data_IF_704623462534
#
_entry.id   IF_704623462534
#
_cell.length_a   1.000
_cell.length_b   1.000
_cell.length_c   1.000
_cell.angle_alpha   90.00
_cell.angle_beta   90.00
_cell.angle_gamma   90.00
#
_symmetry.space_group_name_H-M   'P 1'
#
loop_
_entity.id
_entity.type
_entity.pdbx_description
1 polymer ?
#
# COMPACT_ATOMS: atom_id res chain seq x y z
N UNK A 1 9.54 -38.34 37.45
CA UNK A 1 9.28 -38.34 36.14
C UNK A 1 9.80 -37.07 36.16
N UNK A 2 10.98 -36.61 35.55
CA UNK A 2 11.57 -34.90 34.93
C UNK A 2 10.56 -34.94 33.24
N UNK A 3 9.98 -34.17 33.22
CA UNK A 3 9.78 -33.80 31.80
C UNK A 3 11.07 -32.61 31.62
N UNK A 4 12.17 -32.82 31.17
CA UNK A 4 13.32 -32.39 30.46
C UNK A 4 12.39 -31.43 29.55
N UNK A 5 12.46 -30.01 29.85
CA UNK A 5 12.14 -29.00 28.66
C UNK A 5 13.07 -28.55 28.26
N UNK A 6 13.40 -28.99 26.74
CA UNK A 6 14.68 -28.56 25.82
C UNK A 6 14.49 -27.47 25.12
N UNK A 7 15.18 -26.09 25.53
CA UNK A 7 15.21 -24.61 25.31
C UNK A 7 16.07 -24.85 24.27
N UNK A 8 15.88 -24.86 22.84
CA UNK A 8 16.70 -24.68 21.98
C UNK A 8 16.78 -22.99 21.64
N UNK A 9 17.92 -22.65 22.00
CA UNK A 9 18.32 -20.76 22.23
C UNK A 9 18.55 -20.42 21.05
N UNK A 10 18.05 -19.95 20.21
CA UNK A 10 18.69 -19.30 18.71
C UNK A 10 19.03 -17.59 19.17
N UNK A 11 20.24 -17.72 18.84
CA UNK A 11 20.89 -15.87 19.15
C UNK A 11 20.89 -15.85 17.58
N UNK A 12 20.00 -14.58 17.56
CA UNK A 12 20.51 -13.88 16.34
C UNK A 12 20.68 -12.58 16.70
N UNK A 13 21.59 -12.16 15.69
CA UNK A 13 22.37 -10.93 15.99
C UNK A 13 21.97 -9.83 16.73
N UNK A 14 20.47 -9.93 16.49
CA UNK A 14 19.47 -9.14 17.39
C UNK A 14 18.79 -8.93 18.46
N UNK A 15 19.58 -8.01 18.96
CA UNK A 15 19.52 -7.73 20.79
C UNK A 15 18.05 -8.06 21.19
N UNK A 16 17.88 -9.81 21.30
CA UNK A 16 16.68 -10.48 21.65
C UNK A 16 16.46 -11.84 22.07
N UNK A 17 16.08 -12.32 23.12
CA UNK A 17 16.05 -14.09 23.08
C UNK A 17 14.62 -14.62 22.50
N UNK A 18 14.60 -15.40 21.59
CA UNK A 18 13.52 -16.05 21.14
C UNK A 18 13.03 -17.25 22.08
N UNK A 19 12.35 -18.00 22.24
CA UNK A 19 12.42 -19.24 23.19
C UNK A 19 10.94 -19.93 22.54
N UNK A 20 11.18 -21.09 21.59
CA UNK A 20 10.01 -21.61 21.50
C UNK A 20 9.25 -22.97 21.77
N UNK A 21 8.09 -23.20 22.68
CA UNK A 21 7.48 -24.44 22.63
C UNK A 21 7.37 -25.41 21.68
N UNK A 22 6.79 -26.57 22.27
CA UNK A 22 6.68 -27.86 21.06
C UNK A 22 5.46 -27.47 20.14
N UNK A 23 4.85 -26.72 20.17
CA UNK A 23 3.46 -26.17 19.67
C UNK A 23 3.64 -25.10 18.68
N UNK A 24 4.85 -24.96 18.35
CA UNK A 24 5.22 -24.03 17.75
C UNK A 24 4.79 -22.25 17.85
N UNK A 25 4.53 -22.31 18.73
CA UNK A 25 4.17 -20.78 19.46
C UNK A 25 5.63 -20.01 19.61
N UNK A 26 6.08 -19.17 19.26
CA UNK A 26 7.53 -18.29 19.37
C UNK A 26 6.49 -16.99 20.31
N UNK A 27 7.52 -17.36 21.25
CA UNK A 27 7.27 -16.21 22.42
C UNK A 27 8.41 -15.00 21.92
N UNK A 28 8.69 -13.70 21.82
CA UNK A 28 9.47 -12.93 21.96
C UNK A 28 9.41 -12.15 22.78
N UNK A 29 11.01 -12.27 23.55
CA UNK A 29 11.29 -11.58 24.98
C UNK A 29 11.97 -10.44 24.57
N UNK A 30 11.93 -8.78 24.74
CA UNK A 30 12.37 -7.89 24.57
C UNK A 30 13.10 -8.01 23.36
N UNK A 31 11.49 -7.11 22.34
CA UNK A 31 12.38 -6.88 20.88
C UNK A 31 12.67 -5.18 21.01
N UNK A 32 13.73 -4.91 19.98
CA UNK A 32 14.52 -3.80 19.47
C UNK A 32 12.59 -3.07 19.07
N UNK A 33 12.85 -1.62 19.28
CA UNK A 33 11.78 -1.01 18.49
C UNK A 33 11.34 -1.42 16.92
N UNK A 34 12.35 -1.74 16.02
CA UNK A 34 12.28 -2.25 14.77
C UNK A 34 11.96 -3.68 14.70
N UNK A 35 12.29 -4.44 15.53
CA UNK A 35 11.70 -5.85 15.76
C UNK A 35 10.20 -5.95 16.48
N UNK A 36 9.67 -5.08 17.31
CA UNK A 36 8.73 -4.86 17.89
C UNK A 36 7.01 -4.52 16.54
N UNK A 37 7.77 -3.79 15.67
CA UNK A 37 7.36 -3.29 14.81
C UNK A 37 7.45 -4.39 13.72
N UNK A 38 8.00 -5.07 13.16
CA UNK A 38 7.92 -6.50 12.13
C UNK A 38 6.45 -7.23 13.13
N UNK A 39 6.74 -7.79 13.98
CA UNK A 39 6.04 -8.55 14.96
C UNK A 39 4.53 -8.25 14.83
N UNK A 40 4.05 -7.30 14.83
CA UNK A 40 2.81 -6.63 14.77
C UNK A 40 2.59 -6.27 13.65
N UNK A 41 3.31 -6.04 12.24
CA UNK A 41 3.05 -6.01 10.84
C UNK A 41 2.92 -7.00 10.25
N UNK A 42 2.11 -7.30 9.23
CA UNK A 42 1.48 -8.22 8.48
C UNK A 42 2.32 -7.75 7.07
N UNK A 43 2.93 -8.48 6.57
CA UNK A 43 3.85 -8.71 5.18
C UNK A 43 3.03 -9.77 4.35
N UNK A 44 3.15 -9.58 2.99
CA UNK A 44 2.64 -10.87 2.11
C UNK A 44 4.08 -10.51 1.00
N UNK A 45 4.27 -12.29 1.24
CA UNK A 45 5.29 -12.52 -0.30
C UNK A 45 7.07 -11.64 -0.13
N UNK A 46 7.11 -11.40 1.83
CA UNK A 46 8.35 -11.06 1.99
C UNK A 46 9.12 -12.38 2.46
N UNK A 47 8.53 -13.32 2.09
CA UNK A 47 8.96 -14.69 3.39
C UNK A 47 10.63 -15.51 1.99
N UNK A 48 10.01 -14.73 0.67
CA UNK A 48 10.92 -15.38 -0.72
C UNK A 48 11.37 -14.32 -1.27
N UNK A 49 11.84 -12.76 -0.97
CA UNK A 49 12.22 -12.49 -2.11
C UNK A 49 13.63 -12.75 -2.49
N UNK A 50 13.31 -13.02 -4.21
CA UNK A 50 14.73 -12.96 -4.34
C UNK A 50 15.07 -11.27 -5.19
N UNK A 51 16.66 -11.22 -4.39
CA UNK A 51 17.30 -9.82 -4.33
C UNK A 51 17.89 -9.67 -6.08
N UNK A 52 18.15 -10.62 -7.16
CA UNK A 52 17.94 -10.27 -8.18
C UNK A 52 17.23 -9.92 -9.07
N UNK A 53 15.68 -10.08 -8.08
CA UNK A 53 14.80 -10.14 -9.44
C UNK A 53 14.45 -8.72 -8.98
N UNK A 54 13.41 -7.97 -10.10
CA UNK A 54 12.77 -6.39 -9.73
C UNK A 54 11.31 -6.36 -8.72
N UNK A 55 11.29 -5.65 -7.51
CA UNK A 55 10.68 -5.61 -6.54
C UNK A 55 9.68 -4.78 -7.22
N UNK A 56 7.84 -5.41 -6.64
CA UNK A 56 6.83 -4.38 -6.80
C UNK A 56 6.57 -4.23 -5.15
N UNK A 57 6.41 -2.60 -4.70
CA UNK A 57 5.42 -2.69 -3.31
C UNK A 57 4.49 -2.36 -4.07
N UNK A 58 3.15 -2.89 -3.97
CA UNK A 58 1.66 -2.51 -3.58
C UNK A 58 1.42 -1.48 -2.29
N UNK A 59 0.76 -0.63 -2.43
CA UNK A 59 0.11 0.10 -1.28
C UNK A 59 -1.36 0.58 -1.59
N UNK A 60 -1.80 -0.09 -0.68
CA UNK A 60 -3.31 -0.31 -0.64
C UNK A 60 -3.80 1.08 -0.75
N UNK A 61 -5.31 1.49 -0.75
CA UNK A 61 -5.69 2.86 -1.12
C UNK A 61 -6.63 2.69 0.62
N UNK A 62 -7.50 4.13 0.86
CA UNK A 62 -8.67 4.56 2.22
C UNK A 62 -9.10 3.15 2.43
N UNK A 63 -8.78 2.24 3.87
CA UNK A 63 -9.38 1.87 4.27
C UNK A 63 -9.25 0.13 3.73
N UNK A 64 -8.17 -0.32 3.05
CA UNK A 64 -8.10 -1.50 2.15
C UNK A 64 -6.83 -2.11 2.28
N UNK A 65 -6.06 -3.19 2.48
CA UNK A 65 -5.28 -4.18 3.02
C UNK A 65 -4.27 -4.64 1.76
N UNK A 66 -3.82 -6.28 2.23
CA UNK A 66 -2.87 -6.93 1.40
C UNK A 66 -3.82 -7.55 0.51
N UNK A 67 -5.03 -7.41 0.62
CA UNK A 67 -6.41 -7.99 -0.55
C UNK A 67 -6.05 -7.77 -1.35
N UNK A 68 -6.01 -6.38 -1.53
CA UNK A 68 -5.84 -5.50 -2.97
C UNK A 68 -4.97 -6.37 -4.33
N UNK A 69 -4.08 -7.07 -4.04
CA UNK A 69 -2.82 -7.77 -4.86
C UNK A 69 -3.34 -9.02 -5.01
N UNK A 70 -4.43 -9.73 -4.29
CA UNK A 70 -4.89 -11.09 -4.20
C UNK A 70 -4.88 -11.72 -5.57
N UNK A 71 -5.08 -11.45 -6.75
CA UNK A 71 -5.93 -11.50 -8.30
C UNK A 71 -4.79 -10.84 -9.30
N UNK A 72 -3.58 -10.04 -8.54
CA UNK A 72 -2.74 -9.71 -9.65
C UNK A 72 -1.90 -10.74 -9.80
N UNK A 73 -1.14 -11.21 -11.05
CA UNK A 73 -0.02 -12.25 -10.98
C UNK A 73 0.80 -11.10 -12.11
N UNK A 74 1.79 -10.98 -11.99
CA UNK A 74 2.88 -10.64 -12.77
C UNK A 74 3.72 -11.60 -13.35
N UNK A 75 3.33 -11.62 -14.96
CA UNK A 75 3.50 -12.99 -15.65
C UNK A 75 4.98 -13.21 -16.09
N UNK A 76 6.13 -11.72 -15.75
CA UNK A 76 7.26 -12.11 -16.20
C UNK A 76 7.84 -12.81 -14.88
N UNK A 77 9.05 -13.59 -15.20
CA UNK A 77 9.99 -14.30 -13.95
C UNK A 77 10.81 -13.57 -13.54
N UNK A 78 11.26 -12.43 -14.19
CA UNK A 78 12.11 -11.15 -13.71
C UNK A 78 11.90 -10.46 -12.73
N UNK A 79 10.36 -10.61 -11.75
CA UNK A 79 9.33 -10.18 -11.27
C UNK A 79 9.78 -11.23 -9.53
N UNK A 80 9.73 -10.48 -8.87
CA UNK A 80 9.20 -11.40 -7.49
C UNK A 80 7.83 -11.01 -7.23
N UNK A 81 7.27 -11.93 -6.49
CA UNK A 81 5.68 -11.81 -6.17
C UNK A 81 4.68 -10.25 -5.64
N UNK A 82 4.01 -10.23 -5.94
CA UNK A 82 3.82 -8.85 -5.55
C UNK A 82 3.83 -8.71 -4.31
N UNK A 83 4.40 -7.81 -3.27
CA UNK A 83 4.78 -7.51 -2.26
C UNK A 83 3.51 -6.35 -1.74
N UNK A 84 3.34 -6.43 -0.41
CA UNK A 84 2.69 -5.56 0.32
C UNK A 84 2.38 -5.59 1.57
N UNK A 85 2.70 -4.26 2.56
CA UNK A 85 2.36 -4.64 3.97
C UNK A 85 1.22 -3.85 4.16
N UNK A 86 0.68 -4.06 5.11
CA UNK A 86 -1.03 -3.59 5.61
C UNK A 86 -0.79 -2.68 6.52
N UNK A 87 -0.61 -1.02 6.64
CA UNK A 87 -0.38 -0.37 7.46
C UNK A 87 -1.28 0.00 8.27
N UNK A 88 -0.61 0.47 9.03
CA UNK A 88 -1.17 0.53 10.97
C UNK A 88 -2.93 0.64 11.32
N UNK A 89 -3.24 -0.41 11.97
CA UNK A 89 -4.51 -0.87 11.73
C UNK A 89 -5.74 -1.06 10.91
N UNK A 90 -4.44 -1.32 9.29
CA UNK A 90 -5.09 -2.06 8.39
C UNK A 90 -5.03 -3.22 8.19
N UNK A 91 -6.08 -4.28 7.83
CA UNK A 91 -5.55 -6.52 7.80
C UNK A 91 -5.37 -6.93 8.84
N UNK A 92 -4.39 -7.37 8.59
CA UNK A 92 -3.96 -8.38 9.83
C UNK A 92 -2.96 -7.42 10.69
N UNK A 93 -2.40 -6.33 10.41
CA UNK A 93 -1.69 -5.45 11.01
C UNK A 93 -2.20 -5.06 11.83
N UNK A 94 -1.54 -4.26 13.48
CA UNK A 94 -2.04 -3.98 14.48
C UNK A 94 -1.37 -2.78 14.43
N UNK A 95 -1.96 -1.91 15.53
CA UNK A 95 -1.80 -0.06 15.99
C UNK A 95 -2.68 0.50 15.65
N UNK A 96 -2.57 2.14 15.50
CA UNK A 96 -3.75 2.66 14.68
C UNK A 96 -3.62 3.27 13.66
N UNK A 97 -4.33 3.63 13.09
CA UNK A 97 -4.53 4.57 11.37
C UNK A 97 -3.90 5.79 11.91
N UNK A 98 -3.63 6.47 10.89
CA UNK A 98 -2.89 7.76 11.10
C UNK A 98 -3.77 8.43 9.79
N UNK A 99 -3.93 10.23 10.30
CA UNK A 99 -4.46 11.04 9.33
C UNK A 99 -2.99 11.96 8.86
N UNK A 100 -2.17 11.19 8.52
CA UNK A 100 -1.02 11.84 7.38
C UNK A 100 -0.17 10.80 6.66
N UNK A 101 -0.32 11.15 5.66
CA UNK A 101 0.62 10.33 4.60
C UNK A 101 2.16 9.98 4.91
N UNK A 102 2.34 11.54 5.46
CA UNK A 102 4.06 11.02 5.82
C UNK A 102 4.12 9.73 6.92
N UNK A 103 3.60 9.98 7.73
CA UNK A 103 3.29 9.02 8.94
C UNK A 103 3.27 7.72 8.27
N UNK A 104 2.42 7.45 7.73
CA UNK A 104 2.57 5.83 6.69
C UNK A 104 3.57 6.06 5.75
N UNK A 105 3.89 6.59 5.09
CA UNK A 105 5.49 7.13 4.37
C UNK A 105 6.54 6.81 4.83
N UNK A 106 6.48 6.97 6.23
CA UNK A 106 7.63 6.72 7.11
C UNK A 106 7.50 5.21 7.98
N UNK A 107 6.40 5.28 7.84
CA UNK A 107 6.18 3.77 8.74
C UNK A 107 6.62 2.17 7.59
N UNK A 108 5.69 2.85 6.28
CA UNK A 108 6.81 1.35 5.19
C UNK A 108 8.47 1.41 4.75
N UNK A 109 8.70 2.96 4.93
CA UNK A 109 10.10 2.98 5.03
C UNK A 109 10.81 2.11 5.68
N UNK A 110 10.35 2.36 7.36
CA UNK A 110 11.09 1.86 8.53
C UNK A 110 10.91 0.09 7.86
N UNK A 111 9.84 -0.46 7.94
CA UNK A 111 9.75 -2.01 7.62
C UNK A 111 10.18 -2.42 6.62
N UNK A 112 10.62 -1.38 5.50
CA UNK A 112 11.73 -1.95 4.04
C UNK A 112 13.40 -1.45 4.56
N UNK A 113 13.59 -1.22 6.03
CA UNK A 113 15.14 -1.10 6.04
C UNK A 113 15.63 -2.34 6.15
N UNK A 114 15.22 -3.63 6.81
CA UNK A 114 15.61 -4.66 7.17
C UNK A 114 15.52 -5.32 5.77
N UNK A 115 15.45 -4.64 4.53
CA UNK A 115 14.98 -5.31 3.55
C UNK A 115 15.70 -5.38 2.42
N UNK A 116 16.99 -5.72 1.62
CA UNK A 116 17.75 -5.51 0.57
C UNK A 116 17.51 -5.29 -0.88
N UNK A 117 16.09 -4.52 -0.86
CA UNK A 117 15.47 -4.00 -2.10
C UNK A 117 15.93 -2.94 -3.29
N UNK A 118 16.76 -3.32 -3.96
CA UNK A 118 17.65 -2.70 -4.98
C UNK A 118 17.18 -1.98 -6.20
N UNK A 119 15.96 -3.07 -6.73
CA UNK A 119 15.37 -2.40 -7.70
C UNK A 119 13.74 -2.49 -7.38
N UNK A 120 13.34 -1.51 -6.36
CA UNK A 120 12.44 -1.49 -5.73
C UNK A 120 11.47 -0.52 -6.63
N UNK A 121 10.08 -0.87 -7.32
CA UNK A 121 9.64 0.31 -7.95
C UNK A 121 7.95 0.18 -6.83
N UNK A 122 7.43 1.16 -6.88
CA UNK A 122 6.45 1.23 -5.76
C UNK A 122 4.69 1.80 -6.85
N UNK A 123 3.73 0.47 -6.28
CA UNK A 123 2.31 1.07 -7.24
C UNK A 123 1.49 1.04 -6.35
N UNK A 124 1.24 2.30 -6.74
CA UNK A 124 0.32 2.72 -5.11
C UNK A 124 -1.21 3.01 -5.82
N UNK A 125 -2.32 2.33 -5.47
CA UNK A 125 -3.92 2.36 -5.59
C UNK A 125 -4.54 3.60 -4.44
N UNK A 126 -5.22 4.71 -5.43
CA UNK A 126 -6.13 5.50 -4.56
C UNK A 126 -4.96 6.48 -3.96
N UNK A 127 -5.37 6.48 -2.17
CA UNK A 127 -4.85 6.74 -1.04
C UNK A 127 -2.90 6.07 -1.40
N UNK A 128 -2.59 5.11 -1.71
CA UNK A 128 -1.07 4.54 -1.82
C UNK A 128 -0.36 4.99 -2.51
N UNK A 129 -1.11 5.63 -3.56
CA UNK A 129 -0.40 6.84 -4.93
C UNK A 129 0.17 8.04 -3.94
N UNK A 130 -0.45 8.16 -2.94
CA UNK A 130 -0.21 9.67 -2.48
C UNK A 130 1.27 9.17 -1.48
N UNK A 131 1.21 7.81 -0.93
CA UNK A 131 1.98 7.38 0.29
C UNK A 131 3.05 7.10 -0.89
N UNK A 132 3.00 7.06 -1.89
CA UNK A 132 4.14 6.02 -3.18
C UNK A 132 4.98 7.29 -3.18
N UNK A 133 4.05 8.39 -3.53
CA UNK A 133 4.87 9.82 -3.74
C UNK A 133 5.59 10.08 -2.70
N UNK A 134 4.97 10.42 -1.42
CA UNK A 134 5.88 10.65 -0.54
C UNK A 134 7.01 9.75 -0.08
N UNK A 135 6.68 8.69 -0.22
CA UNK A 135 7.76 8.01 -0.08
C UNK A 135 9.48 7.94 -1.19
N UNK A 136 8.85 8.34 -2.11
CA UNK A 136 9.80 8.97 -3.00
C UNK A 136 10.81 10.34 -2.63
N UNK A 137 9.57 11.22 -1.72
CA UNK A 137 10.68 12.36 -1.75
C UNK A 137 11.13 12.33 -0.55
N UNK A 138 11.76 11.12 0.18
CA UNK A 138 12.47 10.72 1.22
C UNK A 138 14.24 10.62 0.97
N UNK A 139 15.09 11.16 1.06
CA UNK A 139 16.03 11.71 0.62
C UNK A 139 16.94 9.88 0.61
N UNK A 140 17.14 9.65 1.46
CA UNK A 140 17.49 7.96 2.10
C UNK A 140 16.85 6.76 1.65
N UNK A 141 15.61 7.02 0.78
CA UNK A 141 15.14 5.79 0.59
C UNK A 141 15.19 5.96 -1.63
N UNK A 142 15.34 4.69 -1.76
CA UNK A 142 15.49 4.79 -3.51
C UNK A 142 14.53 4.03 -3.73
N UNK A 143 14.07 4.68 -5.20
CA UNK A 143 13.14 4.00 -5.95
C UNK A 143 13.39 4.00 -7.21
N UNK A 144 12.90 3.06 -7.93
CA UNK A 144 13.02 2.82 -9.16
C UNK A 144 12.35 3.85 -10.25
N UNK A 145 10.71 3.14 -10.05
CA UNK A 145 9.89 4.33 -10.47
C UNK A 145 8.41 4.20 -9.76
N UNK A 146 7.25 4.72 -10.20
CA UNK A 146 5.96 5.01 -9.42
C UNK A 146 5.05 4.91 -10.42
N UNK A 147 4.39 3.95 -10.01
CA UNK A 147 2.69 3.63 -10.45
C UNK A 147 1.77 4.12 -9.87
N UNK A 148 0.88 5.09 -9.94
CA UNK A 148 -0.14 5.50 -9.61
C UNK A 148 -1.19 4.64 -10.22
N UNK A 149 -2.16 3.90 -9.70
CA UNK A 149 -3.69 3.62 -10.21
C UNK A 149 -4.43 3.76 -9.61
N UNK A 150 -5.45 4.79 -10.45
CA UNK A 150 -6.50 5.47 -10.09
C UNK A 150 -6.48 6.44 -8.75
N UNK A 151 -4.89 7.10 -9.01
CA UNK A 151 -4.50 8.15 -7.72
C UNK A 151 -3.77 9.30 -8.55
N UNK A 152 -3.71 10.24 -7.92
CA UNK A 152 -3.31 11.65 -8.56
C UNK A 152 -2.99 12.53 -7.16
N UNK A 153 -2.18 13.90 -6.97
CA UNK A 153 -2.10 14.90 -6.43
C UNK A 153 -2.34 16.20 -7.02
N UNK A 154 -3.37 17.32 -6.15
CA UNK A 154 -3.77 16.82 -5.16
C UNK A 154 -4.92 15.72 -5.72
N UNK A 155 -4.99 15.11 -4.35
CA UNK A 155 -6.58 14.57 -3.75
C UNK A 155 -7.34 15.71 -2.99
N UNK A 156 -8.57 15.71 -3.71
CA UNK A 156 -9.61 16.34 -2.48
C UNK A 156 -10.97 15.85 -2.45
N UNK A 157 -10.50 15.00 -1.35
CA UNK A 157 -12.12 14.26 -0.73
C UNK A 157 -13.35 15.15 -0.46
N UNK A 158 -14.43 14.27 -1.32
CA UNK A 158 -15.89 15.11 -1.15
C UNK A 158 -16.24 15.41 0.38
N UNK A 159 -16.64 16.62 0.76
CA UNK A 159 -17.16 16.85 1.98
C UNK A 159 -18.06 15.83 2.18
N UNK A 160 -19.54 15.37 0.90
CA UNK A 160 -19.96 14.20 1.68
C UNK A 160 -19.47 12.39 2.38
N UNK A 161 -18.50 12.34 1.18
CA UNK A 161 -17.50 11.27 1.72
C UNK A 161 -17.15 11.33 3.49
N UNK A 162 -16.59 12.36 3.89
CA UNK A 162 -15.58 12.75 5.08
C UNK A 162 -16.94 12.90 5.74
N UNK A 163 -18.04 13.66 5.73
CA UNK A 163 -19.34 13.16 6.52
C UNK A 163 -19.45 11.83 6.90
N UNK A 164 -19.60 11.02 5.93
CA UNK A 164 -20.18 9.59 6.09
C UNK A 164 -19.03 8.76 6.54
N UNK A 165 -17.85 9.11 6.93
CA UNK A 165 -16.37 8.82 7.69
C UNK A 165 -16.73 9.15 8.92
N UNK A 166 -17.08 10.32 9.42
CA UNK A 166 -17.41 10.98 10.79
C UNK A 166 -18.84 9.81 11.19
N UNK A 167 -19.61 9.98 10.57
CA UNK A 167 -20.84 9.21 11.09
C UNK A 167 -20.75 7.98 11.63
N UNK A 168 -19.24 6.80 11.30
CA UNK A 168 -19.32 5.51 11.76
C UNK A 168 -20.16 4.93 11.84
N UNK A 169 -20.52 4.29 10.32
CA UNK A 169 -21.69 3.14 10.01
C UNK A 169 -21.00 2.33 8.88
N UNK A 170 -20.13 2.31 8.69
CA UNK A 170 -19.85 1.97 6.94
C UNK A 170 -19.37 2.53 5.58
N UNK A 171 -20.50 3.66 6.13
CA UNK A 171 -21.35 4.08 4.80
C UNK A 171 -20.10 5.02 3.85
N UNK A 172 -19.01 5.31 4.37
CA UNK A 172 -18.09 5.70 3.94
C UNK A 172 -17.35 4.79 2.58
N UNK A 173 -17.04 3.22 3.04
CA UNK A 173 -17.05 2.38 2.04
C UNK A 173 -17.89 2.17 1.33
N UNK A 174 -19.14 1.86 1.60
CA UNK A 174 -20.36 2.05 0.73
C UNK A 174 -20.55 3.41 -0.43
N UNK A 175 -20.17 4.62 0.11
CA UNK A 175 -20.03 5.71 -0.58
C UNK A 175 -18.93 5.58 -1.85
N UNK A 176 -17.87 5.01 -1.51
CA UNK A 176 -16.57 4.79 -2.70
C UNK A 176 -16.77 3.52 -3.32
N UNK A 177 -17.42 2.69 -2.97
CA UNK A 177 -17.97 1.55 -3.69
C UNK A 177 -18.90 1.64 -4.76
N UNK A 178 -20.21 2.09 -4.23
CA UNK A 178 -21.12 3.17 -5.18
C UNK A 178 -20.96 4.00 -6.60
N UNK A 179 -19.88 4.73 -6.20
CA UNK A 179 -19.26 5.76 -7.30
C UNK A 179 -17.69 5.09 -7.93
N UNK A 180 -16.93 4.01 -7.21
CA UNK A 180 -15.59 3.90 -7.42
C UNK A 180 -15.78 2.44 -8.41
N UNK A 181 -17.00 1.67 -8.14
CA UNK A 181 -17.03 0.98 -9.05
C UNK A 181 -17.86 0.71 -10.92
N UNK A 182 -17.66 0.14 -11.48
CA UNK A 182 -17.97 -0.01 -13.04
C UNK A 182 -19.13 -0.82 -13.05
N UNK A 183 -17.94 -2.21 -12.91
CA UNK A 183 -18.61 -3.39 -12.97
C UNK A 183 -18.95 -3.96 -11.41
N UNK A 184 -20.45 -4.49 -11.67
CA UNK A 184 -20.37 -4.76 -10.27
C UNK A 184 -19.86 -6.39 -9.84
N UNK A 185 -19.30 -6.16 -8.46
CA UNK A 185 -18.76 -6.97 -8.23
C UNK A 185 -18.64 -7.68 -6.74
N UNK A 186 -19.09 -9.25 -6.65
CA UNK A 186 -19.67 -9.87 -5.45
C UNK A 186 -18.43 -9.66 -4.45
N UNK A 187 -18.33 -9.51 -3.52
CA UNK A 187 -17.69 -9.84 -2.04
C UNK A 187 -16.34 -8.53 -2.38
N UNK A 188 -16.91 -7.08 -3.05
CA UNK A 188 -15.72 -5.87 -2.95
C UNK A 188 -15.85 -4.90 -1.72
N UNK A 189 -16.52 -5.44 -0.79
CA UNK A 189 -16.61 -5.00 0.65
C UNK A 189 -15.49 -5.88 1.47
N UNK A 190 -15.13 -6.72 1.06
CA UNK A 190 -14.39 -7.68 1.79
C UNK A 190 -12.67 -6.86 1.30
N UNK A 191 -12.48 -6.29 0.84
CA UNK A 191 -11.46 -5.63 -0.06
C UNK A 191 -11.02 -4.79 1.39
N UNK A 192 -11.62 -4.42 2.18
CA UNK A 192 -11.90 -3.52 3.12
C UNK A 192 -11.51 -4.03 4.14
N UNK A 193 -10.79 -3.26 5.36
CA UNK A 193 -10.63 -3.63 6.57
C UNK A 193 -11.59 -3.50 7.48
N UNK A 194 -11.59 -4.81 8.76
CA UNK A 194 -13.16 -4.95 9.26
C UNK A 194 -13.55 -4.04 10.68
N UNK A 195 -12.33 -2.82 10.88
CA UNK A 195 -12.43 -2.04 11.78
C UNK A 195 -12.49 -0.58 10.61
N UNK A 196 -13.53 -0.41 9.81
CA UNK A 196 -13.41 0.39 8.72
C UNK A 196 -14.08 1.77 9.05
N UNK A 197 -14.49 2.18 10.36
CA UNK A 197 -14.87 3.12 10.40
C UNK A 197 -13.97 4.31 10.62
N UNK A 198 -12.59 4.35 12.04
CA UNK A 198 -11.87 5.16 12.54
C UNK A 198 -11.22 5.15 11.32
N UNK A 199 -10.52 3.88 11.20
CA UNK A 199 -9.06 4.25 9.81
C UNK A 199 -9.75 4.43 8.36
N UNK A 200 -11.24 4.58 8.13
CA UNK A 200 -11.85 5.32 6.85
C UNK A 200 -11.33 6.74 6.86
N UNK A 201 -11.71 7.45 8.56
CA UNK A 201 -11.52 8.88 8.34
C UNK A 201 -10.39 8.79 8.42
N UNK A 202 -9.40 8.71 9.37
CA UNK A 202 -8.30 9.08 9.21
C UNK A 202 -7.07 8.84 8.08
N UNK A 203 -7.52 7.84 7.17
CA UNK A 203 -7.07 7.43 6.20
C UNK A 203 -7.71 9.16 4.95
N UNK A 204 -9.15 9.36 4.77
CA UNK A 204 -9.57 10.11 3.96
C UNK A 204 -9.25 11.43 4.29
N UNK A 205 -8.68 11.49 5.66
CA UNK A 205 -8.55 13.10 6.17
C UNK A 205 -6.84 12.96 6.11
N UNK A 206 -5.70 12.13 5.97
CA UNK A 206 -4.43 11.79 5.52
C UNK A 206 -4.43 12.34 3.90
N UNK A 207 -5.82 12.12 2.72
CA UNK A 207 -5.57 12.31 1.44
C UNK A 207 -5.94 13.77 1.37
N UNK A 208 -6.65 14.37 1.99
CA UNK A 208 -6.89 15.27 2.28
C UNK A 208 -6.20 16.59 2.54
N UNK A 209 -5.37 16.17 3.70
CA UNK A 209 -4.57 17.24 4.28
C UNK A 209 -2.92 17.37 3.68
N UNK A 210 -2.32 15.99 2.42
CA UNK A 210 -1.11 15.93 2.05
C UNK A 210 -1.04 17.36 1.35
N UNK A 211 0.27 17.41 1.63
CA UNK A 211 0.73 18.97 0.73
C UNK A 211 1.99 18.30 0.19
N UNK A 212 2.44 18.12 -1.63
CA UNK A 212 3.60 17.60 -1.72
C UNK A 212 4.28 18.79 -2.79
N UNK A 213 5.24 18.84 -2.81
CA UNK A 213 6.40 20.18 -3.84
C UNK A 213 6.27 19.35 -5.02
N UNK A 214 5.67 19.66 -5.52
CA UNK A 214 5.72 18.88 -7.19
C UNK A 214 6.95 18.89 -7.76
N UNK A 215 7.49 20.07 -7.59
CA UNK A 215 9.07 20.86 -8.22
C UNK A 215 9.97 20.31 -8.00
N UNK A 216 10.06 20.24 -6.41
CA UNK A 216 11.01 18.84 -5.89
C UNK A 216 10.70 17.60 -6.68
N UNK A 217 9.32 17.01 -6.21
CA UNK A 217 9.12 15.61 -7.17
C UNK A 217 9.67 15.61 -8.45
N UNK A 218 9.80 16.57 -9.17
CA UNK A 218 9.99 16.72 -10.51
C UNK A 218 11.33 16.33 -11.10
N UNK A 219 12.42 17.00 -10.20
CA UNK A 219 13.58 17.07 -9.72
C UNK A 219 14.52 15.89 -8.94
N UNK A 220 13.36 14.78 -8.72
CA UNK A 220 14.02 13.44 -8.09
C UNK A 220 14.24 12.60 -9.86
N UNK A 221 14.14 12.86 -10.85
CA UNK A 221 14.13 12.05 -12.36
C UNK A 221 13.60 10.40 -12.15
N UNK A 222 12.53 10.56 -11.30
CA UNK A 222 11.85 9.11 -10.93
C UNK A 222 11.04 8.96 -11.95
N UNK A 223 10.78 7.71 -13.06
CA UNK A 223 9.60 7.76 -13.64
C UNK A 223 8.48 7.64 -13.59
N UNK A 224 7.43 7.95 -13.61
CA UNK A 224 6.00 8.46 -13.23
C UNK A 224 5.25 7.75 -13.77
N UNK A 225 4.73 6.55 -13.80
CA UNK A 225 3.07 6.24 -14.95
C UNK A 225 1.84 6.34 -14.02
N UNK A 226 0.25 7.05 -14.62
CA UNK A 226 -0.71 7.20 -14.33
C UNK A 226 -1.47 6.43 -14.74
N UNK A 227 -2.12 4.92 -14.27
CA UNK A 227 -3.03 4.75 -15.07
C UNK A 227 -4.17 4.15 -14.36
N UNK A 228 -5.19 5.11 -15.16
CA UNK A 228 -6.58 5.12 -14.62
C UNK A 228 -7.46 4.50 -15.48
N UNK A 229 -8.54 4.32 -14.53
CA UNK A 229 -10.07 3.94 -14.99
C UNK A 229 -10.84 5.01 -15.63
N UNK A 230 -11.23 3.87 -16.95
CA UNK A 230 -12.21 4.67 -18.05
C UNK A 230 -13.15 5.35 -17.15
N UNK A 231 -13.53 4.68 -16.62
CA UNK A 231 -14.88 4.79 -15.81
C UNK A 231 -15.22 5.34 -14.40
N UNK A 232 -13.77 5.42 -13.57
CA UNK A 232 -13.75 6.14 -12.62
C UNK A 232 -14.52 7.58 -12.54
N UNK A 233 -14.84 7.70 -11.39
CA UNK A 233 -15.40 9.08 -10.57
C UNK A 233 -14.86 9.51 -9.65
N UNK A 234 -14.34 9.15 -8.92
CA UNK A 234 -13.56 9.03 -7.80
C UNK A 234 -12.25 10.59 -7.88
N UNK A 235 -11.31 9.59 -9.08
CA UNK A 235 -10.24 10.49 -9.65
C UNK A 235 -10.72 11.74 -10.45
N UNK A 236 -10.05 12.88 -9.68
CA UNK A 236 -10.29 14.50 -10.60
C UNK A 236 -9.09 14.72 -11.73
N UNK A 237 -9.86 14.39 -13.24
CA UNK A 237 -9.15 14.41 -14.51
C UNK A 237 -8.21 15.68 -14.88
N UNK A 238 -9.09 17.11 -13.91
CA UNK A 238 -8.35 18.05 -13.99
C UNK A 238 -7.00 18.16 -13.30
N UNK A 239 -6.79 17.31 -12.13
CA UNK A 239 -5.65 17.33 -11.05
C UNK A 239 -4.59 16.45 -12.27
N UNK A 240 -5.16 15.58 -12.75
CA UNK A 240 -4.19 14.58 -13.82
C UNK A 240 -4.08 15.83 -14.53
N UNK A 241 -4.15 16.51 -15.50
CA UNK A 241 -3.65 17.59 -16.46
C UNK A 241 -2.81 18.08 -15.66
N UNK A 242 -3.24 19.13 -14.28
CA UNK A 242 -2.53 19.88 -13.86
C UNK A 242 -0.84 19.67 -13.19
N UNK A 243 -1.29 18.08 -13.10
CA UNK A 243 0.00 17.01 -11.96
C UNK A 243 1.05 16.80 -13.53
N UNK A 244 0.70 16.10 -14.34
CA UNK A 244 1.60 16.14 -15.72
C UNK A 244 1.78 17.08 -16.24
N UNK A 245 1.46 18.64 -16.02
CA UNK A 245 2.05 20.06 -16.30
C UNK A 245 3.59 20.33 -16.00
N UNK A 246 3.98 19.59 -14.97
CA UNK A 246 4.63 19.85 -13.80
C UNK A 246 5.53 18.58 -13.78
N UNK A 247 5.33 17.67 -13.61
CA UNK A 247 6.01 16.19 -13.41
C UNK A 247 5.78 16.01 -14.56
N UNK A 248 6.67 15.39 -15.15
CA UNK A 248 6.58 14.26 -16.49
C UNK A 248 6.42 13.11 -16.17
N UNK A 249 5.24 12.62 -16.79
CA UNK A 249 4.57 11.76 -16.46
C UNK A 249 3.74 10.70 -17.82
N UNK A 250 4.08 9.27 -17.83
CA UNK A 250 2.70 8.55 -18.48
C UNK A 250 1.67 8.43 -18.43
N UNK A 251 0.37 8.15 -19.16
CA UNK A 251 -0.84 8.09 -18.53
C UNK A 251 -1.31 6.76 -19.28
N UNK A 252 -1.81 6.33 -19.25
CA UNK A 252 -2.02 4.62 -19.64
C UNK A 252 -3.99 4.95 -18.87
N UNK A 253 -5.18 4.02 -20.00
CA UNK A 253 -6.21 4.31 -19.43
C UNK A 253 -7.25 2.53 -19.65
N UNK A 254 -7.68 2.16 -18.54
CA UNK A 254 -8.14 1.08 -18.57
C UNK A 254 -10.08 1.56 -18.79
N UNK A 255 -10.19 1.17 -20.50
CA UNK A 255 -11.40 1.87 -20.29
C UNK A 255 -12.79 1.79 -19.71
N UNK A 256 -12.92 0.51 -19.69
CA UNK A 256 -14.00 -0.36 -19.16
C UNK A 256 -13.81 -0.87 -17.69
N UNK A 257 -13.09 -0.02 -16.87
CA UNK A 257 -12.67 -0.39 -15.30
C UNK A 257 -13.22 1.09 -14.73
N UNK A 258 -13.61 0.93 -13.29
CA UNK A 258 -13.62 2.09 -12.64
C UNK A 258 -13.03 2.36 -11.48
N UNK A 259 -12.87 2.64 -10.42
CA UNK A 259 -11.92 3.29 -9.70
C UNK A 259 -11.11 1.88 -9.03
N UNK A 260 -11.52 0.55 -8.81
CA UNK A 260 -10.87 -0.54 -8.31
C UNK A 260 -10.26 -1.43 -9.02
N UNK A 261 -9.39 -0.70 -10.44
CA UNK A 261 -8.83 -1.66 -11.29
C UNK A 261 -7.99 -2.89 -10.40
N UNK A 262 -7.87 -3.02 -9.84
CA UNK A 262 -7.20 -4.06 -8.69
C UNK A 262 -8.64 -5.24 -9.22
N UNK A 263 -9.64 -5.05 -8.60
CA UNK A 263 -10.62 -5.76 -8.77
C UNK A 263 -11.57 -6.22 -9.98
N UNK A 264 -11.90 -4.97 -10.81
CA UNK A 264 -12.06 -5.00 -11.69
C UNK A 264 -11.61 -5.94 -13.25
N UNK A 265 -10.30 -5.09 -13.29
CA UNK A 265 -9.27 -6.42 -14.53
C UNK A 265 -8.15 -6.53 -14.29
N UNK A 266 -8.23 -7.38 -12.91
CA UNK A 266 -6.80 -7.37 -12.77
C UNK A 266 -5.78 -8.42 -13.86
N UNK A 267 -6.33 -8.63 -14.72
CA UNK A 267 -5.42 -9.48 -15.89
C UNK A 267 -4.94 -8.26 -16.33
N UNK A 268 -5.90 -6.96 -16.94
CA UNK A 268 -5.22 -6.12 -17.89
C UNK A 268 -4.41 -5.46 -17.10
N UNK A 269 -4.67 -4.86 -15.73
CA UNK A 269 -3.38 -4.14 -14.99
C UNK A 269 -2.24 -4.95 -14.81
N UNK A 270 -2.05 -6.42 -14.49
CA UNK A 270 -1.07 -6.90 -14.05
C UNK A 270 -0.03 -6.75 -15.68
N UNK A 271 -0.34 -7.29 -17.03
CA UNK A 271 0.06 -7.33 -17.94
C UNK A 271 0.42 -5.21 -18.17
N UNK A 272 -0.17 -4.47 -17.97
CA UNK A 272 0.58 -3.01 -17.99
C UNK A 272 0.92 -2.64 -17.07
N UNK A 273 1.20 -2.99 -15.89
CA UNK A 273 2.27 -3.22 -14.78
C UNK A 273 3.63 -3.65 -14.85
N UNK A 274 3.35 -4.93 -15.95
CA UNK A 274 4.47 -5.92 -16.24
C UNK A 274 5.05 -5.06 -17.72
N UNK A 275 4.65 -4.55 -18.37
CA UNK A 275 4.80 -3.45 -19.57
C UNK A 275 6.02 -2.32 -18.93
N UNK A 276 5.10 -1.57 -17.69
CA UNK A 276 5.70 -0.07 -17.33
C UNK A 276 7.19 -0.78 -16.75
N UNK A 277 7.41 -0.98 -16.50
CA UNK A 277 8.70 -1.61 -15.34
C UNK A 277 9.58 -2.54 -16.13
#
# INVERSE_FOLDING_TARGET
MDSGWDTTTFTTELNGTIAGDRAGSIRVYQLSKEAMVNSETYFRNFESIDKDKKSILFIAGAGMDHRLVRSLKLTDSEFNKPLIIDLPGHGDSKGSSSNSIESYSKFLIDCLKSYDLKNLSLCGHSMGGLIALEMAMQKNFSVQSIILVNSIYPTRVAEPLLTKAKNSNGDAADFIIKYGLHKRLLGIKNAFSEDKDLVMLDDLEACNNYQLNLTELKNLDIPISIILGGKDRLVDLKAVENFKAIVPSKTFTLDEVGHFAFFEDPIELSNLISDII
#
